data_IF_170396579151
#
_entry.id   IF_170396579151
#
_cell.length_a   1.000
_cell.length_b   1.000
_cell.length_c   1.000
_cell.angle_alpha   90.00
_cell.angle_beta   90.00
_cell.angle_gamma   90.00
#
_symmetry.space_group_name_H-M   'P 1'
#
loop_
_entity.id
_entity.type
_entity.pdbx_description
1 polymer ?
#
# COMPACT_ATOMS: atom_id res chain seq x y z
N UNK A 1 -16.39 6.59 -4.00
CA UNK A 1 -16.99 5.91 -4.66
C UNK A 1 -16.81 4.72 -5.44
N UNK A 2 -17.10 3.45 -5.02
CA UNK A 2 -16.88 2.30 -5.11
C UNK A 2 -18.28 1.19 -6.39
N UNK A 3 -17.18 -0.17 -6.95
CA UNK A 3 -18.25 -0.65 -8.13
C UNK A 3 -17.13 -1.93 -7.59
N UNK A 4 -18.43 -2.93 -7.73
CA UNK A 4 -17.75 -4.41 -8.25
C UNK A 4 -18.23 -4.70 -9.30
N UNK A 5 -17.09 -5.30 -10.33
CA UNK A 5 -17.81 -5.73 -11.38
C UNK A 5 -16.98 -6.76 -12.03
N UNK A 6 -17.81 -7.92 -12.62
CA UNK A 6 -17.60 -9.23 -13.17
C UNK A 6 -17.99 -10.32 -11.90
N UNK A 7 -18.66 -9.77 -11.08
CA UNK A 7 -19.70 -10.69 -10.09
C UNK A 7 -20.05 -12.07 -10.74
N UNK A 8 -20.26 -12.44 -10.24
CA UNK A 8 -21.27 -14.59 -10.66
C UNK A 8 -21.62 -14.60 -9.61
N UNK A 9 -22.41 -16.11 -10.16
CA UNK A 9 -23.23 -16.81 -9.08
C UNK A 9 -22.04 -17.37 -8.17
N UNK A 10 -20.79 -17.52 -8.63
CA UNK A 10 -19.81 -18.30 -7.41
C UNK A 10 -19.21 -17.47 -7.04
N UNK A 11 -19.16 -15.67 -6.94
CA UNK A 11 -18.34 -15.68 -5.62
C UNK A 11 -19.35 -15.05 -4.28
N UNK A 12 -18.91 -15.53 -3.38
CA UNK A 12 -18.50 -15.61 -1.85
C UNK A 12 -18.44 -13.77 -1.51
N UNK A 13 -18.98 -13.78 -0.13
CA UNK A 13 -18.16 -13.11 1.09
C UNK A 13 -17.05 -12.89 0.85
N UNK A 14 -16.20 -13.63 0.96
CA UNK A 14 -14.54 -14.02 1.19
C UNK A 14 -14.06 -13.53 0.01
N UNK A 15 -14.60 -13.63 -1.39
CA UNK A 15 -14.31 -13.12 -2.69
C UNK A 15 -14.40 -11.47 -2.98
N UNK A 16 -15.63 -11.05 -2.15
CA UNK A 16 -15.74 -9.93 -2.12
C UNK A 16 -14.73 -9.07 -1.44
N UNK A 17 -14.59 -9.67 0.05
CA UNK A 17 -13.56 -8.42 1.08
C UNK A 17 -12.58 -8.45 -0.04
N UNK A 18 -11.80 -10.02 -0.60
CA UNK A 18 -10.59 -10.33 -0.92
C UNK A 18 -10.06 -8.75 -2.12
N UNK A 19 -11.38 -8.21 -2.74
CA UNK A 19 -11.60 -7.51 -4.12
C UNK A 19 -11.48 -6.45 -3.26
N UNK A 20 -12.14 -5.92 -2.25
CA UNK A 20 -11.68 -4.65 -1.79
C UNK A 20 -10.31 -4.41 -1.52
N UNK A 21 -9.83 -5.44 -0.68
CA UNK A 21 -8.15 -5.47 -0.62
C UNK A 21 -7.46 -5.30 -1.80
N UNK A 22 -7.56 -6.29 -2.68
CA UNK A 22 -6.64 -5.70 -3.75
C UNK A 22 -7.24 -4.80 -5.04
N UNK A 23 -8.43 -4.10 -5.10
CA UNK A 23 -8.41 -2.61 -5.28
C UNK A 23 -8.08 -1.57 -4.56
N UNK A 24 -7.99 -1.67 -3.69
CA UNK A 24 -6.98 -0.58 -2.44
C UNK A 24 -5.70 -0.51 -2.96
N UNK A 25 -4.87 -1.40 -2.91
CA UNK A 25 -3.58 -1.96 -3.13
C UNK A 25 -3.14 -1.35 -4.98
N UNK A 26 -3.87 -1.83 -5.80
CA UNK A 26 -4.23 -1.41 -6.72
C UNK A 26 -4.31 0.57 -6.89
N UNK A 27 -4.91 0.84 -6.27
CA UNK A 27 -5.13 2.70 -6.01
C UNK A 27 -3.39 2.51 -6.13
N UNK A 28 -2.66 2.29 -4.72
CA UNK A 28 -1.84 2.78 -4.68
C UNK A 28 -0.24 2.10 -5.27
N UNK A 29 -0.64 0.94 -6.17
CA UNK A 29 -0.14 0.87 -7.12
C UNK A 29 0.20 1.63 -8.49
N UNK A 30 -0.87 2.15 -8.28
CA UNK A 30 -0.90 3.52 -10.02
C UNK A 30 0.05 4.13 -8.97
N UNK A 31 0.16 4.97 -8.06
CA UNK A 31 1.08 5.97 -7.88
C UNK A 31 2.53 5.39 -7.79
N UNK A 32 2.93 4.37 -7.24
CA UNK A 32 3.78 3.88 -7.08
C UNK A 32 4.72 3.55 -8.15
N UNK A 33 3.50 2.94 -8.90
CA UNK A 33 4.26 3.03 -10.58
C UNK A 33 4.87 4.57 -11.38
N UNK A 34 4.02 5.52 -11.31
CA UNK A 34 4.33 6.75 -11.18
C UNK A 34 5.08 7.45 -10.90
N UNK A 35 5.88 7.01 -9.45
CA UNK A 35 6.79 7.53 -8.57
C UNK A 35 8.10 6.56 -9.34
N UNK A 36 7.85 5.40 -9.93
CA UNK A 36 8.85 4.92 -9.93
C UNK A 36 9.20 4.83 -11.47
N UNK A 37 8.81 5.36 -12.50
CA UNK A 37 8.81 5.91 -13.81
C UNK A 37 10.64 6.57 -13.80
N UNK A 38 11.28 7.54 -13.50
CA UNK A 38 12.17 7.97 -13.39
C UNK A 38 12.86 7.86 -11.87
N UNK A 39 12.90 6.73 -11.18
CA UNK A 39 13.79 5.76 -10.24
C UNK A 39 14.15 4.50 -10.14
N UNK A 40 14.83 4.70 -9.24
CA UNK A 40 15.31 2.77 -9.04
C UNK A 40 14.36 2.69 -8.12
N UNK A 41 13.75 1.13 -8.14
CA UNK A 41 13.17 0.75 -7.41
C UNK A 41 13.52 0.49 -6.21
N UNK A 42 12.84 0.49 -4.82
CA UNK A 42 13.42 0.79 -3.45
C UNK A 42 13.74 -0.83 -3.34
N UNK A 43 14.51 -1.04 -1.92
CA UNK A 43 15.11 -1.84 -1.16
C UNK A 43 13.29 -2.60 -0.40
N UNK A 44 12.88 -2.04 -0.16
CA UNK A 44 11.73 -2.01 0.48
C UNK A 44 10.58 -0.75 0.96
N UNK A 45 9.23 -1.27 1.04
CA UNK A 45 8.33 -0.08 1.09
C UNK A 45 7.58 -0.62 2.34
N UNK A 46 7.78 0.66 3.32
CA UNK A 46 7.15 0.55 5.02
C UNK A 46 5.84 0.99 4.91
N UNK A 47 4.95 -0.01 5.27
CA UNK A 47 3.27 0.01 5.70
C UNK A 47 3.04 0.51 6.90
N UNK A 48 2.38 1.50 6.84
CA UNK A 48 1.81 1.64 8.25
C UNK A 48 -0.01 1.99 7.97
N UNK A 49 -0.61 2.49 9.22
CA UNK A 49 -2.25 2.56 9.68
C UNK A 49 -2.64 0.97 9.34
N UNK A 50 -3.93 1.24 9.28
CA UNK A 50 -4.65 0.11 9.52
C UNK A 50 -4.34 -0.90 8.13
N UNK A 51 -3.71 -1.26 6.84
CA UNK A 51 -3.74 -2.16 6.33
C UNK A 51 -2.77 -3.16 7.19
N UNK A 52 -1.41 -2.54 7.45
CA UNK A 52 -0.35 -3.17 8.31
C UNK A 52 -0.96 -4.06 9.65
N UNK A 53 -2.05 -3.92 10.17
CA UNK A 53 -2.37 -5.02 10.89
C UNK A 53 -2.97 -6.08 10.80
N UNK A 54 -2.95 -6.02 8.76
CA UNK A 54 -3.92 -7.49 8.47
C UNK A 54 -2.41 -8.16 7.71
N UNK A 55 -2.30 -9.11 8.04
CA UNK A 55 -1.36 -10.03 7.62
C UNK A 55 -1.47 -10.75 6.23
N UNK A 56 -2.83 -10.60 5.92
CA UNK A 56 -3.30 -11.02 4.64
C UNK A 56 -3.15 -9.60 3.44
N UNK A 57 -3.43 -8.51 4.16
CA UNK A 57 -3.13 -7.09 3.54
C UNK A 57 -2.11 -6.93 3.15
N UNK A 58 -1.22 -7.37 4.02
CA UNK A 58 0.05 -6.50 3.80
C UNK A 58 1.07 -7.42 2.66
N UNK A 59 1.09 -9.19 2.47
CA UNK A 59 0.89 -10.17 1.85
C UNK A 59 0.52 -9.49 0.39
N UNK A 60 -0.62 -8.99 0.27
CA UNK A 60 -1.67 -8.87 -1.13
C UNK A 60 -0.17 -7.48 -1.52
N UNK A 61 -0.26 -6.68 -0.91
CA UNK A 61 0.57 -5.49 -1.17
C UNK A 61 2.35 -6.11 -1.44
N UNK A 62 2.80 -7.06 -0.68
CA UNK A 62 3.91 -7.02 -1.08
C UNK A 62 3.65 -8.11 -2.73
N UNK A 63 3.02 -8.85 -3.01
CA UNK A 63 2.71 -9.65 -3.95
C UNK A 63 2.49 -8.71 -4.93
N UNK A 64 1.49 -7.66 -4.96
CA UNK A 64 0.92 -6.58 -5.71
C UNK A 64 2.07 -5.69 -6.08
N UNK A 65 2.82 -5.80 -5.76
CA UNK A 65 4.43 -4.41 -5.30
C UNK A 65 5.57 -5.15 -6.38
N UNK A 66 5.59 -6.49 -5.84
CA UNK A 66 6.96 -6.97 -5.94
C UNK A 66 8.20 -6.47 -5.19
N UNK A 67 7.53 -5.89 -4.46
CA UNK A 67 8.85 -4.82 -3.11
C UNK A 67 8.80 -5.72 -2.19
N UNK A 68 9.51 -6.02 -0.64
CA UNK A 68 9.44 -6.46 0.46
C UNK A 68 8.38 -5.30 0.88
N UNK A 69 7.63 -5.31 1.91
CA UNK A 69 7.13 -4.66 2.37
C UNK A 69 7.56 -4.55 3.91
N UNK A 70 7.84 -3.81 4.41
CA UNK A 70 8.40 -3.59 5.96
C UNK A 70 6.96 -3.17 6.88
N UNK A 71 6.34 -3.66 7.84
CA UNK A 71 5.72 -3.45 8.66
C UNK A 71 6.63 -2.69 9.73
N UNK A 72 5.85 -1.62 10.63
CA UNK A 72 6.61 -0.92 11.57
C UNK A 72 5.87 -1.56 12.72
N UNK A 73 6.85 -1.04 13.94
CA UNK A 73 6.49 -2.01 14.94
C UNK A 73 5.42 -0.59 15.83
N UNK A 74 5.66 0.75 15.95
CA UNK A 74 5.09 1.71 16.45
C UNK A 74 3.80 1.93 15.26
N UNK A 75 2.21 1.94 15.97
CA UNK A 75 1.30 2.58 15.09
C UNK A 75 1.26 3.65 15.26
N UNK A 76 1.57 4.80 16.00
CA UNK A 76 1.53 5.99 15.61
C UNK A 76 2.69 7.23 15.14
N UNK A 77 2.67 6.49 13.85
CA UNK A 77 3.76 7.12 13.23
C UNK A 77 3.79 8.66 12.82
N UNK A 78 2.70 9.06 13.17
CA UNK A 78 2.43 10.44 12.76
C UNK A 78 3.06 11.29 14.02
N UNK A 79 2.51 11.17 15.50
CA UNK A 79 2.67 11.40 16.74
C UNK A 79 4.41 11.25 17.00
N UNK A 80 4.84 10.03 16.05
CA UNK A 80 6.41 9.75 16.17
C UNK A 80 7.40 10.65 15.29
N UNK A 81 6.36 11.28 14.20
CA UNK A 81 7.22 12.30 13.51
C UNK A 81 7.59 13.27 13.72
N UNK A 82 6.15 13.95 14.86
CA UNK A 82 5.76 15.35 14.99
C UNK A 82 7.23 14.71 16.71
N UNK A 83 7.28 13.98 17.00
CA UNK A 83 8.05 14.05 18.43
C UNK A 83 9.82 14.01 17.50
N UNK A 84 10.54 13.56 16.39
CA UNK A 84 11.41 13.56 16.33
C UNK A 84 11.56 15.08 15.59
N UNK A 85 11.00 15.26 15.12
CA UNK A 85 11.34 16.48 14.62
C UNK A 85 11.60 17.88 15.97
N UNK A 86 10.46 17.70 17.11
CA UNK A 86 10.67 18.44 18.04
C UNK A 86 12.05 18.43 18.88
N UNK A 87 12.34 16.64 18.99
CA UNK A 87 13.57 16.57 19.03
C UNK A 87 14.92 16.93 19.06
N UNK A 88 15.03 16.93 17.75
CA UNK A 88 15.84 17.97 16.56
C UNK A 88 16.27 19.44 17.14
N UNK A 89 14.64 19.97 17.06
CA UNK A 89 15.17 21.46 17.52
C UNK A 89 15.39 21.53 18.75
N UNK A 90 14.95 20.84 19.89
CA UNK A 90 15.46 21.08 20.78
C UNK A 90 16.92 20.31 21.30
N UNK A 91 17.49 20.12 20.28
CA UNK A 91 19.18 19.46 20.26
C UNK A 91 19.10 18.14 20.75
N UNK A 92 17.46 17.23 21.22
CA UNK A 92 18.06 15.85 21.27
C UNK A 92 18.72 14.83 20.56
N UNK A 93 18.79 14.89 19.37
CA UNK A 93 19.05 14.27 18.48
C UNK A 93 19.79 15.32 17.00
N UNK A 94 20.76 15.44 16.09
CA UNK A 94 21.39 15.89 15.58
C UNK A 94 20.47 16.04 14.00
N UNK A 95 20.13 15.22 13.62
CA UNK A 95 19.74 15.08 12.48
C UNK A 95 18.46 13.66 12.46
N UNK A 96 17.47 13.87 11.55
CA UNK A 96 16.63 12.71 10.97
C UNK A 96 17.26 11.93 11.15
N UNK A 97 18.79 11.40 10.66
CA UNK A 97 19.10 10.04 10.40
C UNK A 97 19.22 9.36 11.56
N UNK A 98 20.34 10.14 12.65
CA UNK A 98 20.09 9.55 14.34
C UNK A 98 19.13 9.28 14.65
N UNK A 99 17.70 9.99 14.72
CA UNK A 99 16.69 9.97 15.50
C UNK A 99 15.90 8.91 14.94
N UNK A 100 16.00 8.92 13.65
CA UNK A 100 14.91 7.50 12.72
C UNK A 100 15.82 6.09 13.65
N UNK A 101 17.00 5.80 13.36
CA UNK A 101 18.06 5.05 13.87
C UNK A 101 17.77 5.01 15.22
N UNK A 102 17.46 5.89 16.24
CA UNK A 102 17.50 5.80 17.53
C UNK A 102 15.76 4.96 17.50
N UNK A 103 14.91 5.45 17.05
CA UNK A 103 13.59 5.31 16.96
C UNK A 103 12.84 4.30 16.43
N UNK A 104 12.94 4.63 15.25
CA UNK A 104 12.19 4.05 13.96
C UNK A 104 12.26 2.14 14.56
N UNK A 105 11.37 1.39 14.81
CA UNK A 105 12.09 -0.20 14.49
C UNK A 105 10.63 -0.71 13.68
N UNK A 106 11.53 -1.59 12.83
CA UNK A 106 10.87 -2.66 11.96
C UNK A 106 10.52 -4.16 12.55
N UNK A 107 9.06 -4.47 12.80
CA UNK A 107 8.76 -5.43 13.27
C UNK A 107 8.55 -6.55 12.78
N UNK A 108 8.32 -6.42 11.07
CA UNK A 108 9.08 -7.55 10.12
C UNK A 108 8.75 -7.00 8.50
N UNK A 109 9.56 -7.80 8.24
CA UNK A 109 9.49 -7.69 6.34
C UNK A 109 8.41 -8.52 6.26
N UNK A 110 7.84 -8.84 5.27
CA UNK A 110 7.37 -9.66 4.34
C UNK A 110 7.60 -9.64 2.58
N UNK A 111 8.01 -10.49 1.98
CA UNK A 111 8.66 -10.58 1.32
C UNK A 111 7.72 -11.24 -0.20
N UNK A 112 7.73 -10.54 -0.95
CA UNK A 112 6.25 -10.95 -2.21
C UNK A 112 7.28 -12.34 -2.97
N UNK A 113 6.24 -13.27 -3.52
CA UNK A 113 6.11 -14.15 -3.78
C UNK A 113 5.82 -14.34 -5.35
N UNK A 114 6.86 -14.47 -6.08
CA UNK A 114 6.70 -14.28 -7.46
C UNK A 114 5.89 -15.14 -8.69
N UNK A 115 5.41 -16.37 -7.84
CA UNK A 115 4.38 -16.57 -8.34
C UNK A 115 3.16 -16.35 -8.73
N UNK A 116 2.99 -14.91 -8.46
CA UNK A 116 1.98 -14.16 -8.13
C UNK A 116 2.19 -12.75 -8.74
N UNK A 117 3.21 -13.01 -9.64
CA UNK A 117 3.51 -11.79 -10.00
C UNK A 117 2.46 -11.55 -11.49
N UNK A 118 2.71 -12.37 -12.65
CA UNK A 118 1.59 -12.45 -13.74
C UNK A 118 0.24 -11.92 -13.74
N UNK A 119 -0.17 -12.83 -12.31
CA UNK A 119 -1.61 -12.62 -12.01
C UNK A 119 -1.59 -11.78 -11.77
N UNK A 120 -1.12 -10.98 -10.56
CA UNK A 120 -1.56 -9.60 -10.11
C UNK A 120 -1.17 -8.94 -11.39
N UNK A 121 0.19 -8.50 -12.02
CA UNK A 121 0.01 -7.71 -13.40
C UNK A 121 -0.91 -7.61 -14.21
N UNK A 122 -2.20 -8.47 -14.63
CA UNK A 122 -2.98 -9.25 -15.12
C UNK A 122 -4.35 -8.34 -14.94
N UNK A 123 -4.69 -8.75 -13.10
CA UNK A 123 -5.43 -8.37 -12.64
C UNK A 123 -5.54 -6.53 -12.81
N UNK A 124 -4.24 -6.09 -12.50
CA UNK A 124 -4.11 -4.57 -12.18
C UNK A 124 -4.39 -4.11 -13.91
N UNK A 125 -4.02 -4.60 -14.82
CA UNK A 125 -4.13 -4.41 -16.02
C UNK A 125 -6.06 -3.88 -16.29
N UNK A 126 -6.64 -5.38 -15.89
CA UNK A 126 -8.43 -5.35 -15.93
C UNK A 126 -8.71 -4.05 -14.91
N UNK A 127 -8.42 -3.77 -13.90
CA UNK A 127 -8.27 -2.91 -13.15
C UNK A 127 -8.23 -1.71 -14.18
N UNK A 128 -7.36 -1.17 -14.30
CA UNK A 128 -7.08 0.35 -15.35
C UNK A 128 -8.15 0.42 -15.97
N UNK A 129 -8.48 -0.66 -16.71
CA UNK A 129 -9.58 -0.56 -17.78
C UNK A 129 -10.76 -0.55 -17.62
N UNK A 130 -11.40 -0.60 -16.48
CA UNK A 130 -12.37 -0.46 -15.36
C UNK A 130 -12.56 1.10 -14.84
N UNK A 131 -11.25 1.20 -14.27
CA UNK A 131 -11.58 2.87 -14.21
C UNK A 131 -11.45 3.53 -14.74
N UNK A 132 -10.81 3.57 -15.99
CA UNK A 132 -11.07 4.16 -17.19
C UNK A 132 -12.52 4.25 -18.31
N UNK A 133 -12.98 3.13 -17.82
CA UNK A 133 -14.06 3.23 -18.44
C UNK A 133 -15.39 3.56 -17.79
N UNK A 134 -15.37 4.03 -16.37
CA UNK A 134 -16.17 4.48 -15.73
C UNK A 134 -15.91 5.66 -15.27
N UNK A 135 -14.68 6.70 -15.58
CA UNK A 135 -14.51 7.58 -15.28
C UNK A 135 -15.22 8.50 -15.52
N UNK A 136 -16.09 9.11 -16.76
CA UNK A 136 -16.82 9.96 -17.01
C UNK A 136 -18.48 9.35 -16.33
N UNK A 137 -18.64 8.16 -15.65
CA UNK A 137 -19.51 7.46 -15.05
C UNK A 137 -19.55 8.69 -13.04
N UNK A 138 -18.84 8.69 -12.90
CA UNK A 138 -18.34 9.05 -11.54
C UNK A 138 -18.45 10.57 -11.14
N UNK A 139 -18.80 11.26 -11.93
CA UNK A 139 -19.82 12.85 -12.09
C UNK A 139 -20.97 12.78 -11.84
N UNK A 140 -21.78 11.81 -12.66
CA UNK A 140 -23.49 11.89 -12.62
C UNK A 140 -23.50 11.84 -11.24
N UNK A 141 -22.60 10.92 -10.13
CA UNK A 141 -22.82 10.73 -8.83
C UNK A 141 -22.15 11.48 -7.69
N UNK A 142 -21.78 12.95 -8.19
CA UNK A 142 -21.46 13.47 -7.62
C UNK A 142 -23.00 14.34 -7.02
N UNK A 143 -23.23 14.33 -5.50
CA UNK A 143 -24.05 14.71 -4.44
C UNK A 143 -23.45 15.36 -3.77
#
# INVERSE_FOLDING_TARGET
KGSFVGLTAYHGKEHMLRAVYEGVVFSHYTHVRKLLLNREKPKAVQLSGGAANSDVWVQIFADVLQIPVEVMEDKELGAMGAAITAGIAAGVYQDYGEAIKRTVRIKKTVYPRSEYAEIYEQKYRQYQKVIEALDSVWDEFRN
#
